data_IF_136670223927
#
_entry.id   IF_136670223927
#
_cell.length_a   1.000
_cell.length_b   1.000
_cell.length_c   1.000
_cell.angle_alpha   90.00
_cell.angle_beta   90.00
_cell.angle_gamma   90.00
#
_symmetry.space_group_name_H-M   'P 1'
#
loop_
_entity.id
_entity.type
_entity.pdbx_description
1 polymer ?
#
# COMPACT_ATOMS: atom_id res chain seq x y z
N UNK A 1 -11.64 2.40 -20.94
CA UNK A 1 -11.06 1.31 -20.46
C UNK A 1 -9.69 1.09 -19.89
N UNK A 2 -8.38 2.32 -20.11
CA UNK A 2 -7.24 2.62 -18.76
C UNK A 2 -8.05 3.46 -17.68
N UNK A 3 -9.00 3.73 -17.50
CA UNK A 3 -9.42 4.62 -16.06
C UNK A 3 -10.25 3.75 -15.41
N UNK A 4 -11.10 2.64 -16.08
CA UNK A 4 -11.86 2.00 -15.23
C UNK A 4 -10.67 0.75 -14.83
N UNK A 5 -9.50 0.14 -15.90
CA UNK A 5 -8.86 -0.89 -15.07
C UNK A 5 -7.99 -0.28 -13.71
N UNK A 6 -7.58 1.13 -13.80
CA UNK A 6 -7.08 1.98 -12.97
C UNK A 6 -7.90 1.95 -11.67
N UNK A 7 -9.00 1.96 -11.53
CA UNK A 7 -10.28 2.05 -10.59
C UNK A 7 -9.92 0.66 -10.06
N UNK A 8 -10.56 -0.71 -10.47
CA UNK A 8 -10.38 -1.77 -10.74
C UNK A 8 -9.34 -2.50 -9.32
N UNK A 9 -8.17 -1.60 -10.21
CA UNK A 9 -6.76 -1.58 -9.21
C UNK A 9 -6.70 -1.36 -7.74
N UNK A 10 -7.20 -0.18 -7.65
CA UNK A 10 -7.45 0.77 -6.46
C UNK A 10 -8.20 0.01 -5.87
N UNK A 11 -9.51 -0.47 -6.28
CA UNK A 11 -10.80 -1.14 -5.68
C UNK A 11 -10.67 -2.49 -5.06
N UNK A 12 -9.83 -3.46 -5.59
CA UNK A 12 -8.81 -4.43 -5.24
C UNK A 12 -7.88 -4.36 -4.39
N UNK A 13 -7.07 -3.16 -4.05
CA UNK A 13 -6.20 -3.51 -2.79
C UNK A 13 -6.86 -2.49 -1.97
N UNK A 14 -8.18 -1.53 -2.20
CA UNK A 14 -8.66 -1.55 -0.62
C UNK A 14 -9.28 -2.70 -0.45
N UNK A 15 -10.27 -3.68 -1.18
CA UNK A 15 -10.60 -4.70 -0.75
C UNK A 15 -9.90 -5.34 0.34
N UNK A 16 -8.19 -5.62 0.28
CA UNK A 16 -7.27 -6.38 0.38
C UNK A 16 -7.17 -5.57 1.95
N UNK A 17 -7.48 -4.01 1.97
CA UNK A 17 -7.36 -3.37 2.94
C UNK A 17 -8.38 -3.75 3.93
N UNK A 18 -9.64 -3.82 3.77
CA UNK A 18 -10.99 -3.97 4.30
C UNK A 18 -10.75 -5.42 5.20
N UNK A 19 -10.09 -6.43 3.97
CA UNK A 19 -10.26 -7.58 4.26
C UNK A 19 -9.13 -7.58 5.87
N UNK A 20 -7.87 -7.50 5.73
CA UNK A 20 -6.89 -6.84 6.92
C UNK A 20 -7.85 -6.59 8.19
N UNK A 21 -8.66 -5.36 8.16
CA UNK A 21 -9.24 -4.30 9.06
C UNK A 21 -10.37 -5.52 9.45
N UNK A 22 -11.33 -6.16 8.50
CA UNK A 22 -12.08 -7.16 9.33
C UNK A 22 -11.21 -8.17 10.41
N UNK A 23 -10.25 -8.48 10.30
CA UNK A 23 -9.19 -9.67 10.89
C UNK A 23 -8.82 -8.77 12.37
N UNK A 24 -9.01 -7.74 12.66
CA UNK A 24 -8.70 -6.83 13.69
C UNK A 24 -7.27 -6.16 13.14
N UNK A 25 -7.08 -5.71 12.61
CA UNK A 25 -6.12 -5.48 12.23
C UNK A 25 -6.02 -3.39 12.04
N UNK A 26 -5.26 -2.81 12.48
CA UNK A 26 -5.59 -0.91 12.56
C UNK A 26 -5.21 -0.62 11.32
N UNK A 27 -5.49 0.26 10.43
CA UNK A 27 -5.83 0.99 9.38
C UNK A 27 -4.35 0.85 8.95
N UNK A 28 -3.39 1.61 9.30
CA UNK A 28 -2.30 1.34 8.78
C UNK A 28 -1.58 0.21 8.79
N UNK A 29 -1.82 -1.43 10.01
CA UNK A 29 -1.17 -2.47 9.39
C UNK A 29 -1.63 -3.13 8.63
N UNK A 30 -3.34 -3.02 8.34
CA UNK A 30 -3.51 -3.24 7.65
C UNK A 30 -3.49 -2.91 5.60
N UNK A 31 -2.93 -1.80 5.88
CA UNK A 31 -2.16 -1.21 4.47
C UNK A 31 -1.08 -2.16 4.11
N UNK A 32 -0.02 -2.50 5.21
CA UNK A 32 1.25 -2.97 5.20
C UNK A 32 0.94 -4.50 4.77
N UNK A 33 -0.25 -5.22 5.37
CA UNK A 33 -0.21 -6.52 5.08
C UNK A 33 -1.19 -6.59 3.92
N UNK A 34 -1.97 -5.75 3.63
CA UNK A 34 -2.78 -5.58 2.10
C UNK A 34 -1.23 -5.86 0.74
N UNK A 35 -0.47 -4.65 1.32
CA UNK A 35 0.21 -4.80 -0.31
C UNK A 35 1.05 -6.10 -0.29
N UNK A 36 1.37 -6.71 0.59
CA UNK A 36 2.15 -8.19 0.79
C UNK A 36 1.00 -8.86 0.11
N UNK A 37 -0.42 -9.33 0.53
CA UNK A 37 -1.07 -10.46 -0.17
C UNK A 37 -1.45 -9.75 -1.34
N UNK A 38 -1.45 -8.16 -2.33
CA UNK A 38 -1.35 -7.99 -3.50
C UNK A 38 -0.39 -8.27 -4.33
N UNK A 39 0.96 -8.59 -3.82
CA UNK A 39 1.99 -8.81 -4.40
C UNK A 39 1.95 -10.13 -4.72
N UNK A 40 1.75 -11.22 -3.55
CA UNK A 40 2.03 -12.61 -3.92
C UNK A 40 0.92 -13.34 -4.62
N UNK A 41 -0.61 -12.55 -5.38
CA UNK A 41 -1.51 -12.55 -5.64
C UNK A 41 -1.30 -12.79 -7.40
N UNK A 42 -1.05 -14.30 -8.19
CA UNK A 42 -1.10 -14.10 -9.16
C UNK A 42 -1.11 -13.71 -10.66
N UNK A 43 -2.38 -12.54 -10.27
CA UNK A 43 -2.98 -12.09 -10.99
C UNK A 43 -2.61 -10.30 -11.08
N UNK A 44 -1.73 -10.19 -10.54
CA UNK A 44 -1.18 -8.56 -11.03
C UNK A 44 -0.75 -8.14 -12.02
N UNK A 45 -1.05 -8.78 -13.32
CA UNK A 45 -0.31 -8.80 -14.36
C UNK A 45 -1.19 -7.59 -15.22
N UNK A 46 -2.56 -7.47 -14.75
CA UNK A 46 -3.48 -6.88 -15.06
C UNK A 46 -3.99 -5.56 -14.42
N UNK A 47 -3.64 -5.51 -13.41
CA UNK A 47 -3.40 -4.25 -12.67
C UNK A 47 -2.22 -3.13 -13.15
N UNK A 48 -0.74 -3.85 -13.43
CA UNK A 48 -0.01 -3.49 -14.04
C UNK A 48 -0.14 -2.50 -15.12
N UNK A 49 -0.62 -3.09 -16.12
CA UNK A 49 -0.29 -2.09 -17.23
C UNK A 49 -1.15 -1.28 -17.62
N UNK A 50 -2.53 -1.07 -16.66
CA UNK A 50 -3.32 -0.04 -16.35
C UNK A 50 -2.71 1.02 -15.78
N UNK A 51 -2.35 1.07 -14.38
CA UNK A 51 -1.40 1.97 -13.44
C UNK A 51 -0.56 2.33 -14.39
N UNK A 52 0.52 1.87 -15.02
CA UNK A 52 1.25 2.11 -16.41
C UNK A 52 0.62 3.54 -17.05
N UNK A 53 -0.35 2.89 -17.80
CA UNK A 53 -0.95 4.00 -18.84
C UNK A 53 -1.43 4.85 -18.29
N UNK A 54 -2.36 4.83 -16.59
CA UNK A 54 -2.65 5.71 -16.07
C UNK A 54 -1.67 7.48 -16.20
N UNK A 55 -0.81 6.77 -15.54
CA UNK A 55 0.41 7.39 -15.01
C UNK A 55 1.04 8.29 -15.96
N UNK A 56 1.43 7.34 -17.28
CA UNK A 56 1.98 8.02 -18.33
C UNK A 56 0.92 9.62 -19.13
N UNK A 57 -0.14 9.60 -18.92
CA UNK A 57 -0.81 10.01 -20.03
C UNK A 57 -2.27 10.89 -19.28
N UNK A 58 -2.48 10.22 -18.26
CA UNK A 58 -3.78 10.97 -17.72
C UNK A 58 -3.64 11.46 -16.66
N UNK A 59 -4.10 12.60 -15.85
CA UNK A 59 -3.97 13.68 -14.97
C UNK A 59 -5.01 13.42 -13.59
N UNK A 60 -5.81 13.13 -14.04
CA UNK A 60 -7.19 12.39 -13.52
C UNK A 60 -7.36 10.93 -13.03
N UNK A 61 -6.64 10.05 -13.58
CA UNK A 61 -6.36 8.76 -13.12
C UNK A 61 -5.27 8.86 -11.85
N UNK A 62 -3.81 9.96 -11.99
CA UNK A 62 -3.66 10.28 -10.61
C UNK A 62 -4.34 10.89 -9.57
N UNK A 63 -5.26 11.49 -9.82
CA UNK A 63 -6.18 12.04 -8.47
C UNK A 63 -6.60 10.88 -7.39
N UNK A 64 -6.97 9.49 -8.29
CA UNK A 64 -7.32 8.87 -7.40
C UNK A 64 -6.36 8.25 -6.41
N UNK A 65 -5.37 8.08 -7.16
CA UNK A 65 -4.12 7.93 -6.29
C UNK A 65 -3.76 8.97 -4.98
N UNK A 66 -3.60 10.80 -5.43
CA UNK A 66 -3.99 11.04 -4.50
C UNK A 66 -4.42 11.20 -3.45
N UNK A 67 -5.80 11.09 -3.57
CA UNK A 67 -7.15 10.58 -2.94
C UNK A 67 -6.66 9.46 -1.55
N UNK A 68 -6.00 8.13 -2.41
CA UNK A 68 -5.77 7.35 -1.49
C UNK A 68 -4.75 7.60 -0.11
N UNK A 69 -4.09 8.32 -0.48
CA UNK A 69 -2.88 8.70 -0.27
C UNK A 69 -3.16 10.17 1.14
N UNK A 70 -4.17 10.28 0.85
CA UNK A 70 -4.58 11.27 1.48
C UNK A 70 -5.84 10.47 2.61
N UNK A 71 -6.34 9.91 2.47
CA UNK A 71 -7.07 8.78 3.30
C UNK A 71 -6.15 7.45 3.97
N UNK A 72 -4.89 7.72 3.59
CA UNK A 72 -4.10 6.90 4.23
C UNK A 72 -3.26 7.87 5.41
N UNK A 73 -2.93 8.86 5.31
CA UNK A 73 -2.67 9.87 6.31
C UNK A 73 -3.31 10.24 7.30
N UNK A 74 -4.68 10.66 6.54
CA UNK A 74 -5.82 10.71 7.62
C UNK A 74 -5.91 9.45 9.00
N UNK A 75 -6.34 8.59 7.96
CA UNK A 75 -5.81 7.33 9.28
C UNK A 75 -5.02 6.96 9.68
N UNK A 76 -3.46 7.41 9.49
CA UNK A 76 -2.33 7.05 10.33
C UNK A 76 -2.51 8.11 11.42
N UNK A 77 -2.94 9.44 10.99
CA UNK A 77 -2.99 10.13 12.20
C UNK A 77 -3.91 10.10 13.43
N UNK A 78 -5.26 9.96 12.60
CA UNK A 78 -6.26 8.86 13.56
C UNK A 78 -5.85 7.86 14.46
N UNK A 79 -4.83 7.40 14.00
CA UNK A 79 -4.45 5.89 14.72
C UNK A 79 -3.34 6.70 15.37
N UNK A 80 -2.66 7.99 15.74
CA UNK A 80 -1.75 8.47 16.49
C UNK A 80 -0.40 7.66 15.83
N UNK A 81 -0.17 7.51 14.92
CA UNK A 81 0.90 7.41 14.27
C UNK A 81 1.76 8.21 13.54
N UNK A 82 3.04 8.47 14.48
CA UNK A 82 4.26 9.42 13.35
C UNK A 82 3.85 9.78 12.21
N UNK A 83 3.87 11.03 11.43
CA UNK A 83 3.57 11.43 10.00
C UNK A 83 5.35 11.24 9.48
N UNK A 84 6.09 10.70 9.96
CA UNK A 84 7.47 10.46 9.36
C UNK A 84 7.41 9.24 9.47
N UNK A 85 6.78 8.29 10.18
CA UNK A 85 6.48 7.09 10.41
C UNK A 85 5.52 6.57 8.83
N UNK A 86 4.63 7.07 9.06
CA UNK A 86 3.27 6.77 8.10
C UNK A 86 4.14 7.36 6.50
N UNK A 87 5.01 8.15 6.18
CA UNK A 87 5.41 8.52 5.15
C UNK A 87 6.50 7.85 4.70
N UNK A 88 7.35 6.61 5.94
CA UNK A 88 7.65 5.86 5.53
C UNK A 88 7.50 4.45 4.59
N UNK A 89 6.10 3.86 5.65
CA UNK A 89 5.70 2.71 5.42
C UNK A 89 4.82 2.95 3.95
N UNK A 90 3.97 4.11 3.99
CA UNK A 90 3.34 4.50 2.55
C UNK A 90 4.64 4.31 0.85
N UNK A 91 5.90 4.67 1.01
CA UNK A 91 6.41 4.88 0.71
C UNK A 91 7.64 3.60 -0.04
N UNK A 92 7.41 3.12 1.24
CA UNK A 92 8.22 1.46 1.07
C UNK A 92 6.81 0.78 0.47
N UNK A 93 5.53 0.89 0.82
CA UNK A 93 4.66 -0.28 -0.03
C UNK A 93 4.42 0.63 -1.41
N UNK A 94 4.46 1.88 -1.68
CA UNK A 94 4.33 2.03 -3.19
C UNK A 94 5.63 1.78 -3.99
N UNK A 95 7.10 2.19 -2.88
CA UNK A 95 8.50 1.10 -3.58
C UNK A 95 8.06 -0.10 -4.13
N UNK A 96 7.84 -1.08 -3.20
CA UNK A 96 7.42 -2.38 -3.22
C UNK A 96 6.48 -2.54 -4.37
N UNK A 97 5.19 -2.05 -4.55
CA UNK A 97 4.36 -1.97 -5.67
C UNK A 97 5.20 -1.45 -7.15
N UNK A 98 5.77 -0.91 -6.99
CA UNK A 98 6.56 -0.03 -8.49
C UNK A 98 7.52 -1.31 -8.99
N UNK A 99 8.04 -1.31 -7.68
CA UNK A 99 9.23 -2.44 -8.33
C UNK A 99 8.36 -3.92 -8.88
N UNK A 100 7.47 -4.22 -8.57
CA UNK A 100 6.95 -5.59 -8.98
C UNK A 100 6.38 -5.07 -10.27
N UNK A 101 5.57 -3.72 -10.67
CA UNK A 101 4.87 -3.06 -11.33
C UNK A 101 5.95 -3.47 -12.57
N UNK A 102 7.04 -2.75 -12.62
CA UNK A 102 7.99 -2.15 -14.02
C UNK A 102 8.86 -3.29 -14.03
N UNK A 103 8.82 -4.69 -12.63
CA UNK A 103 9.98 -5.65 -13.04
C UNK A 103 11.61 -4.60 -12.50
N UNK A 104 11.70 -4.25 -12.01
CA UNK A 104 12.20 -3.34 -11.40
C UNK A 104 13.18 -3.75 -10.02
N UNK A 105 13.93 -5.11 -10.23
CA UNK A 105 14.67 -5.50 -9.35
C UNK A 105 13.41 -6.23 -7.77
N UNK A 106 12.65 -6.50 -8.18
CA UNK A 106 11.70 -7.13 -7.42
C UNK A 106 11.85 -7.51 -6.46
N UNK A 107 11.45 -7.54 -5.17
CA UNK A 107 12.07 -8.15 -4.21
C UNK A 107 11.08 -9.81 -3.77
N UNK A 108 11.86 -10.67 -3.74
CA UNK A 108 11.51 -12.05 -3.83
C UNK A 108 10.67 -11.94 -2.31
N UNK A 109 10.14 -13.09 -2.27
CA UNK A 109 8.60 -13.90 -1.26
C UNK A 109 9.34 -13.10 0.18
N UNK A 110 10.87 -14.29 0.55
CA UNK A 110 11.18 -13.70 1.82
C UNK A 110 12.14 -12.58 1.77
N UNK A 111 12.39 -11.77 1.05
CA UNK A 111 12.74 -10.19 1.50
C UNK A 111 11.46 -9.24 1.62
N UNK A 112 10.27 -9.60 0.75
CA UNK A 112 9.11 -8.73 1.21
C UNK A 112 8.26 -9.26 2.30
N UNK A 113 8.64 -10.85 2.64
CA UNK A 113 8.24 -10.76 3.76
C UNK A 113 8.99 -9.99 5.30
N UNK A 114 10.31 -9.97 5.26
CA UNK A 114 10.70 -9.18 6.24
C UNK A 114 10.89 -7.83 5.82
N UNK A 115 11.05 -7.11 4.86
CA UNK A 115 10.97 -6.00 4.69
C UNK A 115 9.55 -5.54 5.54
N UNK A 116 8.09 -6.54 5.17
CA UNK A 116 6.91 -6.24 6.08
C UNK A 116 6.76 -5.90 7.79
N UNK A 117 7.13 -7.37 7.97
CA UNK A 117 7.90 -7.19 9.62
C UNK A 117 8.94 -6.42 10.19
N UNK A 118 9.20 -6.08 9.33
CA UNK A 118 10.12 -5.11 9.67
C UNK A 118 9.35 -3.49 9.95
N UNK A 119 8.14 -3.26 8.71
CA UNK A 119 7.18 -2.11 8.99
C UNK A 119 6.97 -2.78 10.14
N UNK A 120 5.87 -3.96 10.51
CA UNK A 120 5.01 -3.84 11.25
C UNK A 120 5.76 -3.52 12.92
N UNK A 121 6.81 -4.33 13.11
CA UNK A 121 7.91 -3.92 14.33
C UNK A 121 8.06 -2.17 14.07
N UNK A 122 8.36 -1.76 13.81
CA UNK A 122 8.69 -0.07 13.43
C UNK A 122 7.27 0.43 13.86
N UNK A 123 6.26 0.22 13.43
CA UNK A 123 4.46 0.96 13.71
C UNK A 123 4.56 0.45 15.02
N UNK A 124 4.80 -0.88 15.55
CA UNK A 124 4.13 -1.13 17.10
C UNK A 124 5.60 -0.28 18.12
N UNK A 125 6.57 -0.84 17.86
CA UNK A 125 8.01 0.47 18.75
C UNK A 125 7.02 2.16 18.60
N UNK A 126 6.90 2.69 17.81
CA UNK A 126 6.41 3.66 17.79
C UNK A 126 5.11 3.77 18.89
N UNK A 127 4.21 3.26 18.52
CA UNK A 127 3.08 3.39 19.46
C UNK A 127 2.71 2.99 20.37
N UNK A 128 4.17 1.67 21.13
CA UNK A 128 4.07 1.59 22.47
C UNK A 128 5.14 3.09 23.12
N UNK A 129 5.73 3.44 22.31
CA UNK A 129 6.50 4.65 23.09
C UNK A 129 5.47 6.35 23.30
N UNK A 130 4.36 6.25 22.54
CA UNK A 130 3.05 7.33 22.49
C UNK A 130 2.60 6.91 23.97
N UNK A 131 2.01 6.12 24.45
CA UNK A 131 1.84 5.25 24.96
C UNK A 131 1.98 5.37 26.99
N UNK A 132 3.36 5.10 26.51
CA UNK A 132 3.87 5.63 27.98
C UNK A 132 4.44 6.82 28.80
#
# INVERSE_FOLDING_TARGET
MITALNEQAGQQFQTLVQQELEKGSSYTLAYIQATRTQMNEADVLSTDASMLAAIANNREALAMWADEYNQFRIKATEEGVPQELASVIRLVCDGIMFAHLFDLDPPGEEELTRVVQYLEALLKKEKDEVES
#
